data_IF_853549333589
#
_entry.id   IF_853549333589
#
_cell.length_a   1.000
_cell.length_b   1.000
_cell.length_c   1.000
_cell.angle_alpha   90.00
_cell.angle_beta   90.00
_cell.angle_gamma   90.00
#
_symmetry.space_group_name_H-M   'P 1'
#
loop_
_entity.id
_entity.type
_entity.pdbx_description
1 polymer ?
#
# COMPACT_ATOMS: atom_id res chain seq x y z
N UNK A 1 -26.71 15.47 11.66
CA UNK A 1 -26.01 14.10 12.36
C UNK A 1 -25.86 12.99 11.80
N UNK A 2 -25.18 12.30 10.65
CA UNK A 2 -25.06 10.92 9.72
C UNK A 2 -24.34 10.63 10.73
N UNK A 3 -24.94 9.64 11.62
CA UNK A 3 -24.01 8.43 11.80
C UNK A 3 -22.95 7.67 10.83
N UNK A 4 -22.25 7.76 10.97
CA UNK A 4 -20.90 6.71 10.45
C UNK A 4 -21.59 5.41 10.67
N UNK A 5 -21.65 4.87 9.47
CA UNK A 5 -22.06 3.19 9.42
C UNK A 5 -21.19 2.23 9.91
N UNK A 6 -19.93 2.48 10.68
CA UNK A 6 -18.75 1.74 11.40
C UNK A 6 -18.96 2.49 12.73
N UNK A 7 -19.85 3.33 13.32
CA UNK A 7 -19.93 3.59 14.96
C UNK A 7 -21.29 2.77 15.09
N UNK A 8 -22.48 3.33 13.78
CA UNK A 8 -23.78 2.17 14.11
C UNK A 8 -23.37 0.83 14.13
N UNK A 9 -22.64 0.04 13.44
CA UNK A 9 -22.22 -1.36 13.49
C UNK A 9 -21.13 -1.49 14.51
N UNK A 10 -20.43 -0.82 15.37
CA UNK A 10 -19.74 -1.11 16.31
C UNK A 10 -20.59 -0.76 17.95
N UNK A 11 -21.96 0.33 17.27
CA UNK A 11 -22.76 -0.19 18.87
C UNK A 11 -23.71 -1.16 18.68
N UNK A 12 -24.15 -1.58 16.94
CA UNK A 12 -24.98 -2.82 17.42
C UNK A 12 -23.94 -4.06 17.80
N UNK A 13 -23.40 -3.75 17.54
CA UNK A 13 -22.19 -5.12 17.84
C UNK A 13 -22.09 -4.99 19.47
N UNK A 14 -21.88 -4.62 20.22
CA UNK A 14 -21.92 -3.92 21.57
C UNK A 14 -23.16 -4.15 22.48
N UNK A 15 -24.50 -3.75 21.71
CA UNK A 15 -25.75 -4.23 22.40
C UNK A 15 -25.70 -5.50 22.10
N UNK A 16 -25.54 -6.20 20.94
CA UNK A 16 -25.58 -7.74 20.77
C UNK A 16 -24.94 -8.62 21.89
N UNK A 17 -23.74 -8.05 22.18
CA UNK A 17 -22.20 -8.49 22.99
C UNK A 17 -23.01 -8.52 24.88
N UNK A 18 -23.87 -7.03 24.87
CA UNK A 18 -24.39 -7.10 26.44
C UNK A 18 -26.04 -8.15 26.13
N UNK A 19 -26.25 -7.92 25.40
CA UNK A 19 -27.76 -8.70 24.94
C UNK A 19 -26.95 -10.35 25.32
N UNK A 20 -26.33 -10.92 24.83
CA UNK A 20 -25.63 -12.09 24.99
C UNK A 20 -25.23 -12.62 26.48
N UNK A 21 -24.70 -11.34 26.90
CA UNK A 21 -23.79 -11.97 28.41
C UNK A 21 -24.65 -11.71 29.39
N UNK A 22 -26.40 -11.02 29.12
CA UNK A 22 -27.16 -10.72 29.94
C UNK A 22 -27.86 -12.38 29.93
N UNK A 23 -28.13 -12.84 28.69
CA UNK A 23 -28.77 -14.07 28.05
C UNK A 23 -28.23 -15.28 28.73
N UNK A 24 -26.57 -15.08 29.28
CA UNK A 24 -25.16 -15.97 29.28
C UNK A 24 -25.57 -16.54 30.98
N UNK A 25 -25.96 -15.07 31.76
CA UNK A 25 -26.34 -14.83 32.83
C UNK A 25 -27.54 -15.34 33.60
N UNK A 26 -28.74 -15.49 32.72
CA UNK A 26 -29.86 -15.95 33.25
C UNK A 26 -30.31 -17.39 32.64
N UNK A 27 -28.90 -18.03 32.32
CA UNK A 27 -28.97 -19.50 31.60
C UNK A 27 -28.58 -20.30 32.78
N UNK A 28 -27.63 -19.50 33.75
CA UNK A 28 -26.97 -20.45 34.78
C UNK A 28 -27.70 -21.24 35.81
N UNK A 29 -27.49 -22.63 35.84
CA UNK A 29 -28.52 -23.07 36.68
C UNK A 29 -28.41 -23.21 38.04
N UNK A 30 -29.09 -22.31 38.78
CA UNK A 30 -29.29 -21.69 40.31
C UNK A 30 -29.43 -20.56 40.62
N UNK A 31 -30.05 -20.16 41.55
CA UNK A 31 -30.92 -18.67 41.55
C UNK A 31 -29.41 -18.32 42.37
N UNK A 32 -29.05 -17.31 41.11
CA UNK A 32 -28.23 -16.18 41.08
C UNK A 32 -28.11 -15.35 42.35
N UNK A 33 -27.52 -16.24 43.40
CA UNK A 33 -26.86 -14.73 44.68
C UNK A 33 -25.97 -13.85 44.06
N UNK A 34 -26.15 -12.84 44.12
CA UNK A 34 -25.04 -11.59 43.79
C UNK A 34 -24.17 -11.79 44.86
N UNK A 35 -23.04 -12.37 45.05
CA UNK A 35 -21.98 -12.61 45.94
C UNK A 35 -21.21 -10.97 45.20
N UNK A 36 -21.53 -10.37 46.17
CA UNK A 36 -20.46 -8.90 46.04
C UNK A 36 -18.97 -9.43 46.06
N UNK A 37 -18.21 -8.84 44.66
CA UNK A 37 -16.92 -9.24 44.65
C UNK A 37 -16.06 -8.67 45.64
N UNK A 38 -16.59 -7.59 46.26
CA UNK A 38 -15.68 -7.14 47.44
C UNK A 38 -14.90 -5.69 46.82
N UNK A 39 -14.88 -4.78 47.29
CA UNK A 39 -14.21 -3.58 47.28
C UNK A 39 -13.25 -3.63 46.28
N UNK A 40 -11.72 -4.73 46.60
CA UNK A 40 -10.63 -4.52 45.69
C UNK A 40 -10.71 -4.85 44.20
N UNK A 41 -11.90 -5.76 44.06
CA UNK A 41 -12.43 -6.55 42.91
C UNK A 41 -12.89 -5.29 42.33
N UNK A 42 -13.60 -4.54 42.34
CA UNK A 42 -14.19 -3.38 42.06
C UNK A 42 -13.53 -2.51 41.23
N UNK A 43 -12.23 -1.91 42.22
CA UNK A 43 -11.37 -1.49 41.82
C UNK A 43 -10.53 -1.49 41.07
N UNK A 44 -10.25 -2.56 40.45
CA UNK A 44 -9.53 -3.52 39.96
C UNK A 44 -10.15 -3.16 38.29
N UNK A 45 -11.79 -3.48 38.29
CA UNK A 45 -12.40 -3.13 36.70
C UNK A 45 -12.57 -1.77 36.67
N UNK A 46 -12.64 -0.99 37.73
CA UNK A 46 -13.15 0.13 37.42
C UNK A 46 -11.50 0.91 36.94
N UNK A 47 -10.60 0.39 37.74
CA UNK A 47 -9.18 0.40 37.02
C UNK A 47 -9.07 0.32 35.60
N UNK A 48 -8.89 -1.01 35.14
CA UNK A 48 -9.11 -1.51 34.12
C UNK A 48 -10.11 -0.82 32.80
N UNK A 49 -11.42 -0.26 32.93
CA UNK A 49 -11.85 0.61 32.43
C UNK A 49 -11.25 2.02 31.93
N UNK A 50 -10.86 2.84 33.57
CA UNK A 50 -10.00 3.61 33.15
C UNK A 50 -9.02 3.61 32.35
N UNK A 51 -8.16 2.81 32.45
CA UNK A 51 -7.31 2.83 31.43
C UNK A 51 -7.50 2.71 30.07
N UNK A 52 -8.92 1.41 29.78
CA UNK A 52 -8.94 1.31 28.55
C UNK A 52 -9.63 3.13 28.12
N UNK A 53 -10.48 3.39 28.67
CA UNK A 53 -10.74 4.64 27.95
C UNK A 53 -9.94 5.20 27.78
N UNK A 54 -8.51 6.06 28.93
CA UNK A 54 -7.75 6.69 28.56
C UNK A 54 -6.72 6.15 26.97
N UNK A 55 -6.45 5.23 27.06
CA UNK A 55 -6.15 4.50 25.84
C UNK A 55 -6.89 4.99 24.95
N UNK A 56 -8.35 4.81 24.52
CA UNK A 56 -9.13 5.09 23.54
C UNK A 56 -8.60 6.96 23.46
N UNK A 57 -8.73 7.51 24.44
CA UNK A 57 -8.99 9.23 24.36
C UNK A 57 -7.24 9.72 23.90
N UNK A 58 -6.74 8.59 24.27
CA UNK A 58 -5.12 8.69 23.52
C UNK A 58 -4.65 8.57 22.29
N UNK A 59 -5.65 7.46 21.76
CA UNK A 59 -5.62 6.80 20.46
C UNK A 59 -6.05 8.14 19.28
N UNK A 60 -7.57 8.52 19.98
CA UNK A 60 -8.28 9.44 19.34
C UNK A 60 -7.41 10.79 18.90
N UNK A 61 -7.01 11.02 20.40
CA UNK A 61 -5.95 12.55 20.74
C UNK A 61 -5.06 12.23 19.13
N UNK A 62 -4.23 11.07 19.37
CA UNK A 62 -3.10 10.92 18.18
C UNK A 62 -3.87 11.06 16.52
N UNK A 63 -4.97 10.44 16.50
CA UNK A 63 -5.76 10.77 15.19
C UNK A 63 -6.13 12.17 15.03
N UNK A 64 -6.51 13.09 15.77
CA UNK A 64 -7.12 14.32 15.58
C UNK A 64 -5.59 15.26 15.39
N UNK A 65 -4.46 15.09 16.37
CA UNK A 65 -3.42 15.47 15.94
C UNK A 65 -2.31 15.37 14.87
N UNK A 66 -2.73 14.04 14.03
CA UNK A 66 -2.53 13.30 12.62
C UNK A 66 -3.05 14.16 11.63
N UNK A 67 -4.40 14.56 11.88
CA UNK A 67 -5.32 15.57 11.21
C UNK A 67 -5.21 17.01 11.33
N UNK A 68 -5.03 17.55 12.34
CA UNK A 68 -4.56 18.99 12.41
C UNK A 68 -3.31 19.22 11.81
N UNK A 69 -2.15 18.88 12.31
CA UNK A 69 -1.05 18.54 11.65
C UNK A 69 -0.65 18.45 9.92
N UNK A 70 -1.83 17.74 9.31
CA UNK A 70 -2.09 17.67 8.24
C UNK A 70 -3.16 19.31 7.31
N UNK A 71 -3.67 19.60 8.14
CA UNK A 71 -4.38 21.07 7.37
C UNK A 71 -3.72 21.89 7.19
N UNK A 72 -2.53 22.24 7.46
CA UNK A 72 -1.52 22.88 6.88
C UNK A 72 -0.50 22.98 5.78
N UNK A 73 -0.59 21.45 5.10
CA UNK A 73 0.02 21.04 4.33
C UNK A 73 -0.48 21.82 2.55
N UNK A 74 0.25 22.72 1.89
CA UNK A 74 -0.36 23.23 0.36
C UNK A 74 -0.67 21.73 -0.35
N UNK A 75 0.15 20.12 -0.28
CA UNK A 75 0.10 19.52 -1.20
C UNK A 75 -0.31 18.77 -0.54
N UNK A 76 -1.43 17.39 -1.18
CA UNK A 76 -1.64 16.27 -1.11
C UNK A 76 -1.03 15.66 -2.10
N UNK A 77 -0.30 14.30 -1.96
CA UNK A 77 0.68 13.13 -2.48
C UNK A 77 -0.31 12.47 -2.01
N UNK A 78 -1.24 11.69 -3.13
CA UNK A 78 -2.42 10.53 -3.04
C UNK A 78 -1.68 9.30 -4.10
N UNK A 79 -1.65 8.13 -3.21
CA UNK A 79 -1.11 6.74 -4.19
C UNK A 79 -2.15 5.78 -4.15
N UNK A 80 -2.60 5.15 -4.94
CA UNK A 80 -2.84 3.97 -5.36
C UNK A 80 -2.36 3.10 -5.65
N UNK A 81 -1.58 1.70 -4.98
CA UNK A 81 -0.70 1.03 -4.65
C UNK A 81 -1.62 -0.75 -4.52
N UNK A 82 -0.86 -1.41 -5.26
CA UNK A 82 -0.95 -3.01 -5.13
C UNK A 82 0.28 -3.88 -4.29
N UNK A 83 1.70 -3.06 -5.35
CA UNK A 83 2.99 -3.45 -5.06
C UNK A 83 4.13 -3.05 -4.48
N UNK A 84 3.03 -1.65 -3.70
CA UNK A 84 4.05 -0.49 -3.04
C UNK A 84 4.88 0.07 -4.47
N UNK A 85 4.68 0.02 -5.47
CA UNK A 85 6.03 1.15 -6.50
C UNK A 85 5.17 2.34 -6.38
N UNK A 86 3.56 2.79 -6.23
CA UNK A 86 3.02 4.29 -5.95
C UNK A 86 3.56 4.62 -5.48
N UNK A 87 3.21 3.67 -3.72
CA UNK A 87 3.55 4.49 -2.68
C UNK A 87 5.35 5.17 -2.52
N UNK A 88 6.52 4.60 -2.99
CA UNK A 88 7.63 4.92 -3.20
C UNK A 88 7.75 6.04 -3.91
N UNK A 89 6.98 6.27 -4.93
CA UNK A 89 6.93 7.53 -6.14
C UNK A 89 6.08 8.65 -5.70
N UNK A 90 5.17 8.11 -4.46
CA UNK A 90 4.15 9.24 -3.91
C UNK A 90 5.40 10.34 -3.04
N UNK A 91 6.10 9.36 -2.23
CA UNK A 91 7.01 9.65 -1.00
C UNK A 91 8.05 10.05 -1.71
N UNK A 92 9.10 9.87 -2.79
CA UNK A 92 9.58 10.45 -3.63
C UNK A 92 9.29 11.77 -3.63
N UNK A 93 7.74 12.32 -4.47
CA UNK A 93 7.05 13.12 -5.05
C UNK A 93 6.59 14.02 -3.64
N UNK A 94 6.54 13.38 -2.89
CA UNK A 94 6.77 14.65 -1.35
C UNK A 94 7.80 15.00 -1.37
N UNK A 95 8.88 14.27 -1.00
CA UNK A 95 10.39 14.82 -0.88
C UNK A 95 10.86 16.11 -1.62
N UNK A 96 10.62 16.07 -3.45
CA UNK A 96 11.21 16.86 -4.40
C UNK A 96 9.92 18.22 -3.49
N UNK A 97 8.72 17.92 -3.15
CA UNK A 97 7.79 19.41 -3.16
C UNK A 97 8.59 19.70 -1.60
N UNK A 98 8.86 19.22 -1.08
CA UNK A 98 9.53 19.46 0.60
C UNK A 98 11.00 20.10 0.56
N UNK A 99 11.82 19.55 -0.63
CA UNK A 99 12.85 20.10 -0.62
C UNK A 99 13.08 21.71 -1.43
N UNK A 100 11.75 21.60 -2.48
CA UNK A 100 11.37 23.13 -3.04
C UNK A 100 10.37 23.67 -2.02
N UNK A 101 10.67 23.68 -1.19
CA UNK A 101 9.69 24.48 0.36
C UNK A 101 8.62 23.86 0.66
N UNK A 102 7.79 23.37 0.22
CA UNK A 102 6.37 23.17 -0.05
C UNK A 102 5.69 22.29 0.74
N UNK A 103 5.05 22.28 1.52
CA UNK A 103 4.52 21.43 2.81
C UNK A 103 3.28 20.28 2.45
N UNK A 104 4.20 19.26 2.26
CA UNK A 104 3.87 17.83 1.57
C UNK A 104 2.93 16.64 2.08
N UNK A 105 1.98 16.29 2.20
CA UNK A 105 1.47 15.29 2.81
C UNK A 105 1.27 13.98 1.94
N UNK A 106 2.00 12.98 2.25
CA UNK A 106 1.55 11.33 1.54
C UNK A 106 0.10 10.84 2.04
N UNK A 107 -0.75 10.26 1.49
CA UNK A 107 -1.72 9.62 2.30
C UNK A 107 -2.22 8.68 0.79
N UNK A 108 -2.89 7.08 1.47
CA UNK A 108 -3.17 6.20 1.15
C UNK A 108 -4.48 6.79 0.05
N UNK A 109 -4.73 6.15 -1.21
CA UNK A 109 -6.37 6.45 -1.36
C UNK A 109 -7.43 5.57 -0.61
N UNK A 110 -6.70 4.72 0.55
CA UNK A 110 -7.73 3.96 0.56
C UNK A 110 -8.52 5.04 2.38
N UNK A 111 -7.98 6.01 2.24
CA UNK A 111 -7.87 6.74 3.85
C UNK A 111 -8.16 8.12 3.11
N UNK A 112 -8.24 8.58 1.87
CA UNK A 112 -9.04 9.82 1.29
C UNK A 112 -10.26 9.95 1.33
N UNK A 113 -10.82 10.57 2.27
CA UNK A 113 -12.07 10.89 2.57
C UNK A 113 -12.22 12.45 1.13
N UNK A 114 -13.46 12.97 0.91
CA UNK A 114 -13.84 13.70 0.33
C UNK A 114 -13.72 15.21 1.33
N UNK A 115 -13.84 15.16 2.72
CA UNK A 115 -13.41 16.60 2.76
C UNK A 115 -11.73 16.82 2.75
N UNK A 116 -11.09 15.84 3.10
CA UNK A 116 -9.90 15.90 3.20
C UNK A 116 -9.02 16.38 1.79
N UNK A 117 -9.82 15.64 0.27
CA UNK A 117 -9.73 15.82 -1.41
C UNK A 117 -10.19 17.64 -1.44
N UNK A 118 -11.39 17.53 -0.41
CA UNK A 118 -12.20 19.49 -0.90
C UNK A 118 -10.95 20.55 0.15
N UNK A 119 -10.31 20.01 0.86
CA UNK A 119 -9.77 20.95 1.46
C UNK A 119 -8.36 21.41 1.06
N UNK A 120 -7.85 20.38 0.51
CA UNK A 120 -6.98 20.53 -0.12
C UNK A 120 -6.49 21.14 -1.82
N UNK A 121 -5.82 22.83 -1.73
CA UNK A 121 -5.55 23.12 -2.66
C UNK A 121 -4.86 22.39 -3.78
N UNK A 122 -3.77 22.11 -3.79
CA UNK A 122 -2.93 21.18 -4.77
C UNK A 122 -2.76 19.22 -4.33
N UNK A 123 -3.29 18.60 -5.45
CA UNK A 123 -2.48 17.27 -5.21
C UNK A 123 -1.82 16.64 -6.10
N UNK A 124 -0.90 15.61 -5.59
CA UNK A 124 -0.38 14.59 -6.72
C UNK A 124 -0.69 13.22 -6.28
N UNK A 125 -1.50 12.71 -7.57
CA UNK A 125 -2.38 11.36 -7.69
C UNK A 125 -1.18 10.47 -8.30
N UNK A 126 -0.87 9.27 -7.73
CA UNK A 126 0.51 8.28 -7.87
C UNK A 126 -0.88 6.97 -8.21
N UNK A 127 -1.06 6.73 -9.59
CA UNK A 127 -2.45 5.45 -9.28
C UNK A 127 -1.82 4.16 -10.42
N UNK A 128 -1.68 3.03 -9.33
CA UNK A 128 -1.41 2.14 -10.24
C UNK A 128 -2.92 1.44 -10.67
N UNK A 129 -2.80 1.25 -11.99
CA UNK A 129 -3.42 0.32 -12.46
C UNK A 129 -3.39 -1.38 -12.39
N UNK A 130 -4.42 -2.21 -12.10
CA UNK A 130 -4.27 -3.50 -11.85
C UNK A 130 -5.14 -4.02 -12.76
N UNK A 131 -4.29 -5.47 -13.67
CA UNK A 131 -4.50 -6.03 -14.47
C UNK A 131 -5.38 -5.08 -15.95
N UNK A 132 -6.83 -5.52 -16.02
CA UNK A 132 -7.85 -5.44 -17.51
C UNK A 132 -8.05 -3.87 -17.15
N UNK A 133 -7.17 -2.77 -16.20
CA UNK A 133 -7.45 -1.81 -16.14
C UNK A 133 -8.10 -1.04 -15.20
N UNK A 134 -8.19 -1.71 -14.17
CA UNK A 134 -9.03 -2.14 -12.50
C UNK A 134 -7.80 -1.02 -11.70
N UNK A 135 -8.84 -0.14 -10.72
CA UNK A 135 -7.86 0.10 -9.29
C UNK A 135 -7.48 -1.21 -8.49
N UNK A 136 -6.42 -0.71 -7.79
CA UNK A 136 -6.48 -1.52 -6.42
C UNK A 136 -7.39 -1.53 -5.86
N UNK A 137 -7.39 -2.74 -4.65
CA UNK A 137 -8.44 -3.13 -4.56
C UNK A 137 -8.17 -1.81 -2.76
N UNK A 138 -7.43 -1.13 -2.57
CA UNK A 138 -7.16 0.05 -1.48
C UNK A 138 -8.17 1.09 -2.14
N UNK A 139 -8.50 1.38 -3.68
CA UNK A 139 -9.24 2.72 -4.24
C UNK A 139 -10.58 2.18 -3.91
N UNK A 140 -11.23 0.96 -3.96
CA UNK A 140 -12.73 0.64 -3.75
C UNK A 140 -13.44 1.48 -2.60
N UNK A 141 -12.75 1.66 -1.59
CA UNK A 141 -13.77 2.94 -1.13
C UNK A 141 -13.69 4.00 -1.53
N UNK A 142 -12.84 4.64 -2.15
CA UNK A 142 -12.83 6.19 -2.48
C UNK A 142 -14.03 6.07 -3.93
N UNK A 143 -13.67 4.96 -4.47
CA UNK A 143 -14.83 4.59 -5.32
C UNK A 143 -16.06 4.73 -5.21
N UNK A 144 -16.45 4.55 -4.35
CA UNK A 144 -17.68 4.22 -3.60
C UNK A 144 -18.10 5.43 -2.59
N UNK A 145 -17.04 6.45 -2.30
CA UNK A 145 -17.42 7.18 -0.90
C UNK A 145 -17.17 8.65 -1.41
N UNK A 146 -16.08 8.81 -2.57
CA UNK A 146 -15.42 9.86 -2.89
C UNK A 146 -15.85 10.13 -4.47
N UNK A 147 -15.65 8.72 -5.34
CA UNK A 147 -16.30 9.61 -6.76
C UNK A 147 -17.63 9.63 -6.83
N UNK A 148 -18.21 9.25 -6.38
CA UNK A 148 -19.79 8.91 -6.37
C UNK A 148 -20.81 10.23 -5.98
N UNK A 149 -19.82 11.17 -5.33
CA UNK A 149 -20.34 12.38 -5.04
C UNK A 149 -20.18 13.27 -5.84
N UNK A 150 -20.77 14.02 -6.30
CA UNK A 150 -21.40 15.39 -7.89
C UNK A 150 -20.89 16.44 -6.81
N UNK A 151 -20.21 16.60 -6.21
CA UNK A 151 -19.57 17.63 -5.33
C UNK A 151 -18.52 17.94 -6.13
N UNK A 152 -18.55 19.73 -6.59
CA UNK A 152 -17.19 20.30 -7.70
C UNK A 152 -16.01 20.51 -6.24
N UNK A 153 -14.55 20.13 -7.25
CA UNK A 153 -13.69 19.99 -6.68
C UNK A 153 -12.44 21.22 -7.17
N UNK A 154 -12.13 22.28 -6.74
CA UNK A 154 -11.55 23.40 -6.30
C UNK A 154 -10.70 23.04 -6.18
N UNK A 155 -9.16 22.36 -7.23
CA UNK A 155 -8.25 22.20 -6.74
C UNK A 155 -6.97 22.00 -7.73
N UNK A 156 -6.20 22.03 -7.72
CA UNK A 156 -5.05 22.17 -8.84
C UNK A 156 -4.18 20.34 -8.86
N UNK A 157 -4.44 19.96 -9.56
CA UNK A 157 -4.21 18.42 -9.32
C UNK A 157 -2.70 18.14 -10.74
N UNK A 158 -2.22 17.07 -10.37
CA UNK A 158 -1.57 15.94 -11.74
C UNK A 158 -1.15 14.75 -11.13
N UNK A 159 -1.65 13.95 -12.38
CA UNK A 159 -1.55 12.47 -12.13
C UNK A 159 -0.37 11.73 -13.02
N UNK A 160 0.19 10.85 -11.89
CA UNK A 160 1.07 9.63 -12.32
C UNK A 160 0.46 7.94 -13.14
N UNK A 161 0.36 8.23 -13.80
CA UNK A 161 -0.97 7.29 -13.76
C UNK A 161 0.54 5.46 -14.28
N UNK A 162 0.12 4.58 -13.71
CA UNK A 162 1.26 3.35 -13.64
C UNK A 162 0.61 2.29 -14.05
N UNK A 163 1.23 1.55 -15.32
CA UNK A 163 0.39 0.65 -15.62
C UNK A 163 1.27 -0.16 -16.49
N UNK A 164 0.71 -1.38 -17.01
CA UNK A 164 2.00 -2.39 -18.57
C UNK A 164 1.11 -2.47 -19.75
N UNK A 165 1.13 -2.37 -20.59
CA UNK A 165 1.18 -2.04 -22.13
C UNK A 165 0.70 -3.46 -22.35
N UNK A 166 1.18 -4.47 -21.90
CA UNK A 166 0.76 -6.07 -22.05
C UNK A 166 -0.27 -5.74 -21.74
N UNK A 167 -0.74 -5.19 -20.94
CA UNK A 167 -2.70 -5.26 -20.84
C UNK A 167 -3.10 -4.27 -21.88
N UNK A 168 -4.78 -4.75 -22.08
CA UNK A 168 -5.44 -3.98 -23.30
C UNK A 168 -5.87 -2.53 -23.10
N UNK A 169 -6.04 -2.43 -21.25
CA UNK A 169 -6.57 -1.38 -20.91
C UNK A 169 -5.43 -0.69 -19.83
N UNK A 170 -4.08 -0.73 -20.45
CA UNK A 170 -2.79 0.27 -20.34
C UNK A 170 -3.56 1.32 -19.59
N UNK A 171 -3.24 1.90 -17.98
CA UNK A 171 -2.90 3.02 -17.60
C UNK A 171 -4.64 3.12 -17.20
N UNK A 172 -5.45 2.52 -17.07
CA UNK A 172 -7.13 2.49 -17.35
C UNK A 172 -7.81 3.28 -16.40
N UNK A 173 -6.99 2.73 -14.95
CA UNK A 173 -7.78 3.13 -13.76
C UNK A 173 -6.99 4.84 -13.66
N UNK A 174 -5.85 5.10 -13.45
CA UNK A 174 -5.14 6.59 -13.95
C UNK A 174 -5.71 7.61 -15.14
N UNK A 175 -6.37 6.99 -15.98
CA UNK A 175 -7.13 7.48 -16.95
C UNK A 175 -8.20 7.82 -16.55
N UNK A 176 -9.17 7.34 -15.60
CA UNK A 176 -10.63 6.92 -14.97
C UNK A 176 -10.11 8.39 -14.16
N UNK A 177 -9.51 8.12 -13.38
CA UNK A 177 -9.69 9.02 -12.52
C UNK A 177 -9.25 10.25 -12.59
N UNK A 178 -8.07 10.61 -13.41
CA UNK A 178 -8.09 11.92 -13.96
C UNK A 178 -9.16 12.99 -14.96
N UNK A 179 -10.00 11.92 -15.98
CA UNK A 179 -11.38 12.44 -16.39
C UNK A 179 -12.37 12.66 -15.42
N UNK A 180 -12.79 12.09 -13.98
CA UNK A 180 -13.35 12.42 -13.21
C UNK A 180 -12.99 13.49 -12.06
N UNK A 181 -11.72 13.74 -12.24
CA UNK A 181 -11.09 15.08 -11.63
C UNK A 181 -11.19 16.17 -12.30
N UNK A 182 -11.58 16.42 -13.64
CA UNK A 182 -11.64 17.32 -14.56
C UNK A 182 -13.08 17.18 -14.95
N UNK A 183 -14.41 16.45 -14.78
CA UNK A 183 -15.34 16.63 -14.43
C UNK A 183 -15.95 17.21 -13.41
N UNK A 184 -15.18 17.01 -12.49
CA UNK A 184 -15.59 17.57 -10.99
C UNK A 184 -14.83 18.89 -10.98
N UNK A 185 -14.37 19.56 -11.79
CA UNK A 185 -13.86 21.26 -12.19
C UNK A 185 -12.45 21.36 -11.49
N UNK A 186 -11.80 20.29 -11.12
CA UNK A 186 -10.42 20.09 -10.94
C UNK A 186 -9.36 20.96 -12.72
N UNK A 187 -8.24 21.33 -11.95
CA UNK A 187 -7.78 21.92 -12.97
C UNK A 187 -6.08 20.96 -13.17
N UNK A 188 -6.01 20.33 -14.25
CA UNK A 188 -4.58 19.91 -14.49
C UNK A 188 -3.30 21.08 -14.00
N UNK A 189 -2.45 20.60 -13.21
CA UNK A 189 -1.18 21.08 -13.75
C UNK A 189 -0.16 21.25 -14.51
N UNK A 190 -0.49 19.94 -14.97
CA UNK A 190 0.09 19.73 -16.61
C UNK A 190 -0.75 17.71 -16.98
N UNK A 191 -0.10 18.18 -18.24
CA UNK A 191 -0.86 16.56 -18.81
C UNK A 191 -0.70 15.37 -18.02
N UNK A 192 -1.37 14.46 -17.80
CA UNK A 192 -1.09 12.74 -17.10
C UNK A 192 0.06 12.32 -18.01
N UNK A 193 0.86 12.20 -16.77
CA UNK A 193 2.04 11.02 -16.94
C UNK A 193 1.66 9.06 -17.45
N UNK A 194 1.77 8.87 -18.12
CA UNK A 194 1.30 7.53 -18.37
C UNK A 194 3.01 6.40 -17.96
N UNK A 195 3.43 5.64 -17.35
CA UNK A 195 4.27 4.97 -16.83
C UNK A 195 4.41 3.94 -17.55
N UNK A 196 4.89 2.98 -18.13
CA UNK A 196 4.78 1.34 -18.88
C UNK A 196 6.09 0.66 -17.36
N UNK A 197 5.23 -0.25 -17.09
CA UNK A 197 6.35 -1.35 -16.34
C UNK A 197 7.73 -0.28 -15.51
N UNK A 198 7.38 0.84 -14.81
CA UNK A 198 8.53 1.64 -14.42
C UNK A 198 9.32 2.29 -15.67
N UNK A 199 9.05 2.87 -16.76
CA UNK A 199 10.09 3.32 -17.58
C UNK A 199 10.53 4.22 -17.10
N UNK A 200 11.82 4.78 -16.65
CA UNK A 200 12.77 5.68 -15.93
C UNK A 200 12.50 6.76 -16.99
N UNK A 201 12.28 7.05 -18.22
CA UNK A 201 12.03 8.76 -18.93
C UNK A 201 10.75 9.23 -18.26
N UNK A 202 9.64 8.20 -18.37
CA UNK A 202 8.41 9.16 -17.88
C UNK A 202 8.16 8.99 -16.11
N UNK A 203 9.49 8.19 -15.57
CA UNK A 203 8.76 8.46 -14.02
C UNK A 203 10.34 9.70 -13.89
N UNK A 204 11.35 9.93 -14.85
CA UNK A 204 12.06 11.49 -15.05
C UNK A 204 11.56 12.42 -15.54
N UNK A 205 10.41 12.26 -16.26
CA UNK A 205 9.61 13.58 -16.89
C UNK A 205 8.73 13.73 -15.42
N UNK A 206 8.30 13.28 -15.21
CA UNK A 206 7.15 13.27 -13.83
C UNK A 206 7.97 14.07 -12.68
N UNK A 207 9.30 13.43 -12.30
CA UNK A 207 10.34 13.95 -11.67
C UNK A 207 10.67 16.08 -11.59
N UNK A 208 10.94 15.90 -13.51
CA UNK A 208 11.05 17.55 -13.50
C UNK A 208 10.21 17.98 -13.92
N UNK A 209 8.95 17.97 -13.91
CA UNK A 209 7.62 18.84 -13.82
C UNK A 209 7.16 18.83 -11.81
N UNK A 210 7.63 17.84 -11.22
CA UNK A 210 7.42 18.81 -9.92
C UNK A 210 8.21 19.49 -9.15
N UNK A 211 9.52 19.46 -9.69
CA UNK A 211 10.79 19.83 -9.48
C UNK A 211 10.53 21.50 -10.20
N UNK A 212 9.46 21.53 -11.55
CA UNK A 212 9.31 22.78 -11.86
C UNK A 212 7.94 23.87 -11.47
N UNK A 213 7.53 23.03 -10.56
CA UNK A 213 6.58 23.47 -10.31
C UNK A 213 6.79 24.42 -8.37
N UNK A 214 7.87 23.85 -8.11
CA UNK A 214 8.27 24.32 -6.54
C UNK A 214 9.75 25.30 -6.58
N UNK A 215 10.70 25.07 -7.91
CA UNK A 215 11.88 25.72 -7.76
C UNK A 215 12.59 25.10 -6.49
N UNK A 216 13.27 23.87 -6.66
CA UNK A 216 14.34 24.08 -5.90
C UNK A 216 15.30 23.37 -6.44
N UNK A 217 16.53 22.75 -6.16
CA UNK A 217 17.58 22.16 -6.37
C UNK A 217 16.67 20.47 -6.96
N UNK A 218 17.50 20.21 -7.93
CA UNK A 218 16.92 18.39 -8.94
C UNK A 218 17.47 17.97 -7.76
N UNK A 219 16.42 16.99 -7.08
CA UNK A 219 16.64 15.86 -6.10
C UNK A 219 17.05 15.19 -7.10
N UNK A 220 18.39 14.13 -7.02
CA UNK A 220 18.00 12.45 -7.44
C UNK A 220 17.24 11.57 -6.84
N UNK A 221 15.98 11.25 -7.66
CA UNK A 221 15.56 10.53 -7.08
C UNK A 221 16.13 8.83 -7.62
N UNK A 222 16.74 8.47 -6.63
CA UNK A 222 17.57 7.18 -6.76
C UNK A 222 16.91 6.26 -6.14
N UNK A 223 16.43 4.97 -6.93
CA UNK A 223 15.82 4.07 -6.57
C UNK A 223 17.02 3.52 -6.05
N UNK A 224 16.35 2.51 -4.97
CA UNK A 224 17.58 1.51 -4.04
C UNK A 224 18.34 0.74 -5.16
N UNK A 225 19.94 0.56 -5.48
CA UNK A 225 20.45 -0.22 -6.38
C UNK A 225 20.48 -1.46 -6.15
N UNK A 226 20.50 -2.49 -7.23
CA UNK A 226 20.20 -3.48 -6.79
C UNK A 226 21.54 -3.78 -6.02
N UNK A 227 21.41 -4.85 -5.41
CA UNK A 227 22.50 -5.53 -4.57
C UNK A 227 22.60 -7.05 -5.08
N UNK A 228 23.69 -7.50 -3.95
CA UNK A 228 24.38 -9.10 -4.55
C UNK A 228 23.51 -9.67 -3.39
N UNK A 229 22.56 -10.55 -4.08
CA UNK A 229 21.89 -11.39 -3.01
C UNK A 229 22.66 -13.20 -3.22
N UNK A 230 22.66 -13.73 -1.89
CA UNK A 230 23.39 -14.73 -2.64
C UNK A 230 21.70 -16.10 -2.47
N UNK A 231 21.49 -16.99 -3.69
CA UNK A 231 20.77 -17.89 -4.01
C UNK A 231 20.72 -19.04 -2.77
N UNK A 232 20.34 -19.38 -1.96
CA UNK A 232 21.02 -20.29 -0.62
C UNK A 232 20.13 -21.98 -0.59
N UNK A 233 18.97 -21.55 -1.12
CA UNK A 233 18.39 -22.28 -1.53
C UNK A 233 16.90 -22.55 -2.33
N UNK A 234 16.50 -23.88 -2.63
CA UNK A 234 15.49 -24.16 -3.73
C UNK A 234 14.97 -25.54 -3.89
N UNK A 235 13.53 -26.18 -3.56
CA UNK A 235 13.23 -26.95 -3.15
C UNK A 235 11.50 -26.38 -3.84
N UNK A 236 11.32 -27.92 -4.33
CA UNK A 236 9.71 -28.00 -4.80
C UNK A 236 9.08 -27.85 -3.55
N UNK A 237 8.32 -27.67 -3.84
CA UNK A 237 6.75 -27.35 -2.73
C UNK A 237 5.68 -28.79 -2.78
N UNK A 238 5.26 -28.70 -4.10
CA UNK A 238 4.19 -29.17 -4.52
C UNK A 238 4.55 -30.46 -5.60
N UNK A 239 5.12 -31.45 -5.04
CA UNK A 239 5.81 -32.41 -6.35
C UNK A 239 5.05 -33.50 -6.12
N UNK A 240 4.79 -33.97 -7.18
CA UNK A 240 2.84 -34.84 -7.26
C UNK A 240 1.59 -34.40 -7.73
N UNK A 241 1.91 -32.53 -7.75
CA UNK A 241 0.65 -31.74 -7.69
C UNK A 241 0.96 -31.98 -9.10
N UNK A 242 -0.87 -32.08 -9.69
CA UNK A 242 -2.13 -31.36 -10.96
C UNK A 242 -1.12 -29.83 -11.28
N UNK A 243 -0.88 -28.90 -10.50
CA UNK A 243 -0.57 -27.74 -10.83
C UNK A 243 1.04 -27.34 -11.67
N UNK A 244 1.40 -26.40 -11.69
CA UNK A 244 2.33 -26.24 -11.87
C UNK A 244 3.18 -25.79 -10.59
N UNK A 245 4.49 -26.01 -11.23
CA UNK A 245 5.36 -26.35 -10.19
C UNK A 245 5.37 -25.03 -9.16
N UNK A 246 5.64 -25.14 -8.04
CA UNK A 246 6.07 -24.21 -6.61
C UNK A 246 6.59 -24.53 -5.97
N UNK A 247 7.95 -23.72 -5.99
CA UNK A 247 9.33 -23.16 -5.16
C UNK A 247 9.63 -22.61 -4.35
N UNK A 248 10.08 -23.22 -2.94
CA UNK A 248 10.33 -22.43 -2.20
C UNK A 248 11.97 -21.96 -2.47
N UNK A 249 12.04 -20.50 -2.66
CA UNK A 249 13.63 -20.23 -3.11
C UNK A 249 14.21 -19.13 -1.89
N UNK A 250 14.89 -19.17 -1.20
CA UNK A 250 15.75 -18.36 -0.24
C UNK A 250 16.85 -17.54 -0.70
N UNK A 251 17.02 -16.40 -0.41
CA UNK A 251 17.49 -15.62 -0.74
C UNK A 251 18.34 -14.73 0.44
N UNK A 252 20.23 -15.03 0.94
CA UNK A 252 20.71 -14.11 1.74
C UNK A 252 21.43 -12.80 1.04
N UNK A 253 20.62 -11.87 1.95
CA UNK A 253 21.03 -10.54 1.35
C UNK A 253 22.52 -10.15 1.58
N UNK A 254 22.85 -8.65 1.23
CA UNK A 254 24.08 -8.03 1.92
C UNK A 254 24.01 -7.92 3.40
N UNK A 255 24.50 -7.40 4.00
CA UNK A 255 25.09 -7.04 5.60
C UNK A 255 24.00 -6.33 6.22
N UNK A 256 23.23 -5.46 5.35
CA UNK A 256 22.43 -4.33 6.10
C UNK A 256 21.31 -4.43 5.23
N UNK A 257 20.58 -5.29 4.56
CA UNK A 257 19.41 -5.18 4.12
C UNK A 257 18.69 -5.61 5.15
N UNK A 258 17.23 -4.68 4.82
CA UNK A 258 15.85 -4.74 6.06
C UNK A 258 14.84 -5.12 5.12
N UNK A 259 13.68 -5.68 5.48
CA UNK A 259 12.77 -5.79 5.36
C UNK A 259 11.61 -6.61 6.11
N UNK A 260 10.19 -6.45 5.45
CA UNK A 260 9.32 -7.17 6.54
C UNK A 260 8.38 -7.85 5.51
N UNK A 261 7.83 -8.87 6.60
CA UNK A 261 6.88 -9.95 5.42
C UNK A 261 5.23 -9.36 4.33
N UNK A 262 5.52 -9.26 3.54
CA UNK A 262 5.06 -9.09 2.32
C UNK A 262 5.44 -7.75 1.68
N UNK A 263 6.52 -7.44 1.83
CA UNK A 263 7.77 -6.45 1.59
C UNK A 263 7.92 -7.27 -0.23
N UNK A 264 8.15 -6.04 -1.35
CA UNK A 264 8.68 -7.10 -2.46
C UNK A 264 10.16 -6.88 -2.33
N UNK A 265 10.74 -7.91 -2.90
CA UNK A 265 12.17 -8.47 -3.89
C UNK A 265 11.87 -7.97 -4.99
N UNK A 266 12.30 -6.61 -5.64
CA UNK A 266 12.64 -6.62 -7.51
C UNK A 266 14.00 -7.42 -7.46
N UNK A 267 14.30 -8.55 -8.43
CA UNK A 267 14.82 -9.01 -8.87
C UNK A 267 15.14 -8.93 -10.37
N UNK A 268 16.97 -8.67 -10.66
CA UNK A 268 17.11 -8.13 -12.00
C UNK A 268 17.64 -9.57 -12.62
N UNK A 269 16.78 -9.76 -13.85
CA UNK A 269 16.82 -10.69 -14.68
C UNK A 269 18.35 -10.70 -15.70
N UNK A 270 19.13 -11.69 -16.11
CA UNK A 270 19.95 -11.61 -16.78
C UNK A 270 19.67 -11.67 -18.17
N UNK A 271 19.13 -10.33 -18.59
CA UNK A 271 18.43 -10.07 -20.40
C UNK A 271 18.59 -9.05 -21.07
N UNK A 272 18.79 -8.76 -21.85
CA UNK A 272 19.18 -7.74 -22.82
C UNK A 272 18.15 -7.93 -23.82
N UNK A 273 17.15 -6.32 -23.71
CA UNK A 273 17.56 -5.14 -22.06
C UNK A 273 16.87 -5.65 -20.90
N UNK A 274 18.00 -5.36 -19.98
CA UNK A 274 17.43 -5.50 -18.50
C UNK A 274 16.09 -5.49 -17.89
N UNK A 275 15.73 -6.36 -17.89
CA UNK A 275 14.11 -6.97 -16.90
C UNK A 275 14.26 -7.29 -15.38
N UNK A 276 13.28 -6.80 -14.59
CA UNK A 276 13.01 -7.38 -13.21
C UNK A 276 11.34 -8.12 -13.16
N UNK A 277 11.68 -8.34 -11.92
CA UNK A 277 10.40 -9.52 -11.64
C UNK A 277 10.33 -9.28 -10.29
N UNK A 278 9.36 -9.09 -9.88
CA UNK A 278 8.83 -8.83 -8.35
C UNK A 278 8.44 -9.84 -7.60
N UNK A 279 8.65 -10.06 -6.49
CA UNK A 279 8.23 -11.48 -5.93
C UNK A 279 8.07 -10.64 -4.16
N UNK A 280 6.88 -10.78 -3.42
CA UNK A 280 6.57 -10.82 -2.28
C UNK A 280 7.40 -11.98 -1.72
N UNK A 281 7.68 -11.29 -0.44
CA UNK A 281 8.91 -11.55 0.46
C UNK A 281 8.07 -12.73 1.81
N UNK A 282 8.19 -13.91 1.72
CA UNK A 282 7.37 -14.79 2.80
C UNK A 282 8.11 -15.01 4.04
N UNK A 283 9.13 -13.85 4.16
CA UNK A 283 9.91 -13.95 5.87
C UNK A 283 10.08 -12.92 6.18
N UNK A 284 10.41 -12.37 7.46
CA UNK A 284 10.81 -11.60 8.36
C UNK A 284 12.75 -10.96 7.93
N UNK A 285 13.05 -10.47 8.22
CA UNK A 285 14.43 -10.27 8.16
C UNK A 285 15.16 -10.64 9.53
N UNK A 286 14.79 -11.19 10.51
CA UNK A 286 15.54 -12.18 11.59
C UNK A 286 15.43 -13.13 11.16
N UNK A 287 14.59 -13.88 9.93
CA UNK A 287 14.97 -15.29 9.34
C UNK A 287 16.55 -15.55 9.02
N UNK A 288 16.88 -14.07 8.66
CA UNK A 288 18.37 -14.12 7.96
C UNK A 288 18.73 -14.41 6.36
N UNK A 289 17.20 -14.63 5.39
CA UNK A 289 17.26 -14.93 4.38
C UNK A 289 15.69 -14.43 3.56
N UNK A 290 15.75 -13.97 2.69
CA UNK A 290 14.61 -13.14 2.29
C UNK A 290 13.88 -14.58 1.35
N UNK A 291 12.80 -15.14 1.81
CA UNK A 291 12.19 -16.07 1.31
C UNK A 291 10.65 -16.11 0.30
N UNK A 292 11.07 -16.86 -0.43
CA UNK A 292 10.00 -16.54 -1.81
C UNK A 292 8.93 -17.51 -1.96
N UNK A 293 8.19 -17.31 -2.37
CA UNK A 293 7.19 -18.79 -2.95
C UNK A 293 6.73 -18.47 -4.10
N UNK A 294 7.45 -19.09 -5.41
CA UNK A 294 7.81 -18.88 -6.75
C UNK A 294 7.01 -19.97 -7.38
N UNK A 295 5.90 -19.62 -8.14
CA UNK A 295 4.84 -20.77 -9.00
C UNK A 295 5.76 -20.89 -10.46
N UNK A 296 6.27 -21.54 -10.77
CA UNK A 296 6.18 -21.84 -12.39
C UNK A 296 5.12 -21.36 -13.40
N UNK A 297 5.52 -20.02 -14.54
CA UNK A 297 4.56 -19.63 -15.11
C UNK A 297 5.17 -20.67 -16.95
N UNK A 298 4.33 -21.03 -17.24
CA UNK A 298 4.28 -21.32 -18.31
C UNK A 298 3.90 -19.68 -19.83
N UNK A 299 4.15 -20.11 -20.53
CA UNK A 299 4.09 -19.56 -21.70
C UNK A 299 3.14 -19.79 -22.61
N UNK A 300 2.10 -19.01 -23.16
CA UNK A 300 2.07 -19.71 -24.62
C UNK A 300 2.22 -20.85 -25.43
N UNK A 301 3.82 -20.55 -25.75
CA UNK A 301 4.37 -21.26 -26.09
C UNK A 301 5.03 -22.68 -26.01
N UNK A 302 4.74 -22.92 -24.40
CA UNK A 302 5.13 -23.87 -23.56
C UNK A 302 6.46 -23.36 -22.79
N UNK A 303 6.84 -22.58 -22.89
CA UNK A 303 8.12 -22.09 -22.47
C UNK A 303 8.03 -21.53 -21.09
N UNK A 304 9.55 -22.02 -19.99
CA UNK A 304 8.49 -21.50 -18.77
C UNK A 304 8.90 -20.01 -18.50
N UNK A 305 8.31 -18.84 -18.33
CA UNK A 305 8.53 -17.29 -18.19
C UNK A 305 9.91 -17.30 -17.32
N UNK A 306 10.45 -16.42 -17.86
CA UNK A 306 11.94 -15.63 -17.99
C UNK A 306 11.92 -15.68 -16.52
N UNK A 307 11.13 -15.02 -15.50
CA UNK A 307 11.21 -14.54 -14.30
C UNK A 307 11.18 -15.93 -13.73
N UNK A 308 10.44 -16.67 -13.42
CA UNK A 308 10.48 -17.75 -13.01
C UNK A 308 10.68 -18.86 -13.00
N UNK A 309 11.36 -18.85 -14.31
CA UNK A 309 12.11 -20.00 -14.67
C UNK A 309 14.00 -19.62 -14.25
N UNK A 310 14.21 -18.33 -14.40
CA UNK A 310 15.70 -17.48 -13.61
C UNK A 310 15.72 -18.29 -12.36
N UNK A 311 14.89 -17.96 -11.53
CA UNK A 311 14.77 -18.51 -9.70
C UNK A 311 14.83 -20.08 -9.66
N UNK A 312 13.83 -20.44 -10.40
CA UNK A 312 13.83 -21.60 -9.73
C UNK A 312 14.13 -22.84 -11.03
N UNK A 313 15.64 -22.51 -11.95
CA UNK A 313 15.84 -23.37 -12.67
C UNK A 313 17.36 -22.61 -13.32
N UNK A 314 17.54 -21.07 -13.61
CA UNK A 314 18.74 -20.90 -14.16
C UNK A 314 20.01 -20.48 -13.35
N UNK A 315 19.93 -19.81 -12.53
CA UNK A 315 20.62 -19.43 -11.48
C UNK A 315 20.77 -20.39 -10.32
N UNK A 316 22.18 -20.43 -10.61
CA UNK A 316 22.75 -22.28 -9.49
C UNK A 316 22.95 -21.72 -7.88
N UNK A 317 22.78 -22.87 -7.18
CA UNK A 317 22.96 -22.42 -5.90
C UNK A 317 23.88 -21.98 -5.23
N UNK A 318 24.21 -20.75 -4.42
CA UNK A 318 25.48 -20.22 -4.14
C UNK A 318 25.78 -19.31 -5.23
N UNK A 319 25.10 -18.88 -6.01
CA UNK A 319 25.56 -18.02 -7.08
C UNK A 319 25.13 -16.43 -6.78
N UNK A 320 24.98 -15.54 -7.23
CA UNK A 320 25.02 -14.19 -6.76
C UNK A 320 23.50 -13.85 -7.95
N UNK A 321 22.85 -13.10 -7.10
CA UNK A 321 21.31 -12.95 -7.62
C UNK A 321 21.36 -11.02 -7.83
N UNK A 322 21.48 -10.40 -8.43
CA UNK A 322 20.47 -9.13 -8.08
C UNK A 322 19.20 -8.73 -7.88
N UNK A 323 19.32 -8.23 -6.47
CA UNK A 323 17.94 -7.92 -6.29
C UNK A 323 17.71 -6.58 -5.12
N UNK A 324 16.76 -5.97 -4.79
CA UNK A 324 16.79 -4.79 -4.31
C UNK A 324 15.35 -5.14 -3.82
N UNK A 325 15.64 -4.90 -2.20
CA UNK A 325 13.72 -4.44 -1.59
C UNK A 325 12.95 -3.21 -1.54
N UNK A 326 11.99 -3.31 -2.38
CA UNK A 326 10.76 -2.56 -2.75
C UNK A 326 9.97 -2.31 -1.04
N UNK A 327 9.94 -1.13 -0.51
CA UNK A 327 8.64 -1.14 0.67
C UNK A 327 7.59 -0.57 0.18
#
# INVERSE_FOLDING_TARGET
>A
MKFDRTQVGTTILLLLLLIAAIGLFGLQPGAAQWIDPGRERWLIALGAIALYLLLCLALWRRRRKAHEVASDANWLVVYASQTGHAEQLAWQSAKALQAGGASARVISIHDLDAPTLRAAPRALFVASTTGEGDPPDGALRFLREVMAQDAPLALDYAVLALGDRSYSQYCGWGRRLDAWLQERGATPLFERIEVDNADAMAIQSWQQRIEALVGGEPLVWSEPEFESWTLTERRVLNAGSLGAPCFHVALVPPANARWQAGDVLAVELPVDPPAQRDYSIASIATDGAAHLLIRQTRRPDGSIGIGSGFLTQQASLQSSVRARVRR
#
